data_IF_166542749604
#
_entry.id   IF_166542749604
#
_cell.length_a   1.000
_cell.length_b   1.000
_cell.length_c   1.000
_cell.angle_alpha   90.00
_cell.angle_beta   90.00
_cell.angle_gamma   90.00
#
_symmetry.space_group_name_H-M   'P 1'
#
loop_
_entity.id
_entity.type
_entity.pdbx_description
1 polymer ?
#
# COMPACT_ATOMS: atom_id res chain seq x y z
N UNK A 1 -19.43 -24.00 1.19
CA UNK A 1 -17.78 -24.43 -0.13
C UNK A 1 -17.65 -22.80 -0.47
N UNK A 2 -18.69 -22.69 -1.32
CA UNK A 2 -18.15 -21.25 -2.16
C UNK A 2 -18.50 -20.24 -1.22
N UNK A 3 -18.97 -19.95 -0.13
CA UNK A 3 -18.41 -18.73 0.61
C UNK A 3 -17.35 -18.57 1.04
N UNK A 4 -16.69 -19.44 1.72
CA UNK A 4 -15.46 -19.74 2.18
C UNK A 4 -14.28 -19.25 0.91
N UNK A 5 -14.33 -19.57 -0.62
CA UNK A 5 -13.58 -19.30 -1.40
C UNK A 5 -13.97 -17.93 -1.92
N UNK A 6 -14.81 -17.36 -1.77
CA UNK A 6 -15.06 -15.59 -2.50
C UNK A 6 -14.83 -14.43 -0.90
N UNK A 7 -14.79 -15.44 0.15
CA UNK A 7 -14.03 -14.35 1.52
C UNK A 7 -12.26 -14.39 1.72
N UNK A 8 -12.04 -15.57 0.81
CA UNK A 8 -10.59 -15.88 0.92
C UNK A 8 -9.84 -15.35 -0.62
N UNK A 9 -10.71 -15.19 -1.50
CA UNK A 9 -10.37 -14.35 -2.84
C UNK A 9 -10.45 -12.87 -2.58
N UNK A 10 -11.44 -12.41 -1.79
CA UNK A 10 -11.56 -11.09 -1.23
C UNK A 10 -9.99 -10.68 -0.60
N UNK A 11 -10.31 -11.31 0.52
CA UNK A 11 -8.65 -11.19 1.52
C UNK A 11 -7.06 -10.69 0.66
N UNK A 12 -7.18 -12.19 -0.47
CA UNK A 12 -6.27 -12.16 -1.06
C UNK A 12 -6.46 -10.93 -2.17
N UNK A 13 -7.36 -10.38 -2.60
CA UNK A 13 -7.12 -9.07 -3.52
C UNK A 13 -6.65 -7.76 -2.65
N UNK A 14 -7.29 -7.87 -0.91
CA UNK A 14 -7.29 -6.54 -0.26
C UNK A 14 -5.45 -6.49 -0.18
N UNK A 15 -4.95 -8.19 0.10
CA UNK A 15 -3.63 -8.12 0.77
C UNK A 15 -2.82 -7.66 -0.32
N UNK A 16 -2.93 -8.13 -1.22
CA UNK A 16 -1.90 -7.35 -2.87
C UNK A 16 -2.41 -6.17 -3.06
N UNK A 17 -3.42 -5.72 -3.11
CA UNK A 17 -3.52 -3.96 -2.89
C UNK A 17 -2.79 -3.47 -2.19
N UNK A 18 -3.15 -3.90 -0.80
CA UNK A 18 -2.00 -3.19 0.13
C UNK A 18 -1.12 -3.14 -0.05
N UNK A 19 -0.32 -4.32 -0.03
CA UNK A 19 1.09 -4.75 -0.97
C UNK A 19 1.76 -4.32 -1.87
N UNK A 20 0.94 -4.12 -2.89
CA UNK A 20 1.44 -3.29 -4.15
C UNK A 20 1.21 -2.23 -3.97
N UNK A 21 0.56 -1.15 -2.69
CA UNK A 21 0.47 0.41 -2.58
C UNK A 21 1.64 1.03 -1.43
N UNK A 22 1.69 -0.35 -0.65
CA UNK A 22 3.01 -0.21 -0.43
C UNK A 22 4.34 0.00 -0.86
N UNK A 23 4.73 -1.06 -1.61
CA UNK A 23 6.43 -1.62 -2.27
C UNK A 23 6.11 -0.25 -2.87
N UNK A 24 5.06 0.38 -4.18
CA UNK A 24 4.84 1.38 -4.86
C UNK A 24 5.29 2.82 -4.34
N UNK A 25 4.91 2.68 -3.13
CA UNK A 25 4.75 4.04 -1.91
C UNK A 25 6.31 4.63 -1.48
N UNK A 26 6.62 3.10 -1.27
CA UNK A 26 8.43 2.87 -0.90
C UNK A 26 9.17 3.26 -1.84
N UNK A 27 9.08 2.85 -3.04
CA UNK A 27 9.75 2.94 -4.40
C UNK A 27 10.00 4.67 -4.31
N UNK A 28 8.29 5.28 -4.50
CA UNK A 28 8.56 6.54 -4.63
C UNK A 28 9.30 7.55 -3.74
N UNK A 29 8.86 6.84 -2.26
CA UNK A 29 9.88 7.92 -1.39
C UNK A 29 11.59 7.85 -1.75
N UNK A 30 12.19 5.92 -2.18
CA UNK A 30 13.24 6.05 -2.52
C UNK A 30 14.00 6.81 -3.68
N UNK A 31 13.04 6.83 -4.39
CA UNK A 31 13.37 7.77 -5.92
C UNK A 31 13.43 9.07 -5.51
N UNK A 32 12.42 9.59 -4.84
CA UNK A 32 12.11 11.29 -4.10
C UNK A 32 13.55 11.23 -3.52
N UNK A 33 14.18 10.65 -2.86
CA UNK A 33 15.31 11.01 -2.07
C UNK A 33 16.38 10.93 -2.91
N UNK A 34 16.39 9.99 -3.89
CA UNK A 34 18.10 10.15 -5.22
C UNK A 34 17.63 11.69 -5.90
N UNK A 35 16.10 12.29 -6.34
CA UNK A 35 16.10 13.09 -7.33
C UNK A 35 16.74 14.66 -6.22
N UNK A 36 16.08 14.73 -5.18
CA UNK A 36 16.74 15.59 -4.43
C UNK A 36 17.95 15.95 -4.08
N UNK A 37 18.96 14.34 -4.01
CA UNK A 37 20.15 14.26 -3.52
C UNK A 37 20.97 14.75 -4.98
N UNK A 38 20.00 14.69 -6.46
CA UNK A 38 20.59 15.08 -7.84
C UNK A 38 20.00 16.86 -7.93
N UNK A 39 19.59 17.45 -6.84
CA UNK A 39 19.38 18.91 -7.23
C UNK A 39 17.95 18.92 -7.64
N UNK A 40 17.18 17.98 -8.02
CA UNK A 40 15.79 18.59 -8.98
C UNK A 40 15.10 18.14 -7.99
N UNK A 41 14.62 19.44 -7.25
CA UNK A 41 13.51 19.59 -5.84
C UNK A 41 12.14 19.58 -6.24
N UNK A 42 12.34 19.63 -8.01
CA UNK A 42 10.30 19.68 -8.62
C UNK A 42 10.12 17.99 -8.45
N UNK A 43 11.04 17.07 -8.93
CA UNK A 43 10.39 15.44 -9.26
C UNK A 43 10.51 15.20 -7.80
N UNK A 44 11.63 15.74 -6.78
CA UNK A 44 11.96 15.03 -5.62
C UNK A 44 10.71 15.06 -4.30
N UNK A 45 10.19 16.73 -4.77
CA UNK A 45 8.75 16.79 -3.74
C UNK A 45 7.32 16.44 -4.51
N UNK A 46 7.45 15.95 -5.77
CA UNK A 46 6.12 15.15 -6.32
C UNK A 46 6.21 14.10 -6.30
N UNK A 47 7.07 12.93 -6.17
CA UNK A 47 7.36 11.66 -5.67
C UNK A 47 7.49 11.48 -4.28
N UNK A 48 7.49 12.46 -3.34
CA UNK A 48 7.60 12.29 -1.93
C UNK A 48 5.87 12.49 -1.64
N UNK A 49 5.42 13.00 -2.23
CA UNK A 49 3.69 13.82 -2.32
C UNK A 49 3.14 12.13 -2.52
N UNK A 50 3.21 11.44 -3.54
CA UNK A 50 3.00 10.72 -4.42
C UNK A 50 3.76 9.19 -3.14
N UNK A 51 4.30 9.31 -3.03
CA UNK A 51 4.66 7.95 -2.03
C UNK A 51 3.87 7.96 -0.45
N UNK A 52 3.85 9.41 0.02
CA UNK A 52 3.22 9.44 1.37
C UNK A 52 1.63 9.25 0.84
N UNK A 53 1.15 10.00 -0.53
CA UNK A 53 -0.28 9.17 -0.13
C UNK A 53 -0.41 7.74 -0.58
N UNK A 54 0.42 6.98 -1.41
CA UNK A 54 0.09 5.71 -1.44
C UNK A 54 0.81 4.68 0.17
N UNK A 55 1.96 4.95 0.93
CA UNK A 55 2.08 4.36 1.68
C UNK A 55 0.39 4.62 2.70
N UNK A 56 0.09 6.12 3.11
CA UNK A 56 -1.19 5.89 3.42
C UNK A 56 -2.22 5.53 2.97
N UNK A 57 -2.93 5.12 1.74
CA UNK A 57 -3.42 4.27 1.17
C UNK A 57 -3.49 3.14 2.20
N UNK A 58 -2.40 2.20 1.34
CA UNK A 58 -1.73 1.01 2.03
C UNK A 58 -2.12 0.82 3.65
N UNK A 59 -1.48 1.77 4.32
CA UNK A 59 -1.86 1.72 6.20
C UNK A 59 -3.36 1.90 5.92
N UNK A 60 -4.29 2.29 5.42
CA UNK A 60 -5.78 2.68 5.75
C UNK A 60 -6.51 1.64 5.12
N UNK A 61 -6.17 0.83 4.00
CA UNK A 61 -6.67 -0.39 3.17
C UNK A 61 -6.34 -1.37 4.57
N UNK A 62 -5.24 -1.46 5.08
CA UNK A 62 -4.36 -2.60 5.86
C UNK A 62 -5.17 -2.63 7.22
N UNK A 63 -5.50 -1.36 7.78
CA UNK A 63 -6.03 -1.64 9.14
C UNK A 63 -7.30 -1.26 8.97
N UNK A 64 -8.17 -0.99 7.76
CA UNK A 64 -9.68 -0.50 7.71
C UNK A 64 -10.18 -2.46 7.38
N UNK A 65 -9.52 -3.12 5.95
CA UNK A 65 -9.89 -4.03 5.55
C UNK A 65 -9.24 -5.25 5.53
N UNK A 66 -7.87 -5.04 5.90
CA UNK A 66 -7.08 -6.25 5.85
C UNK A 66 -7.31 -6.68 7.15
N UNK A 67 -6.51 -6.22 7.97
CA UNK A 67 -6.61 -6.71 9.56
C UNK A 67 -7.81 -6.99 10.45
N UNK A 68 -9.35 -6.48 9.68
CA UNK A 68 -10.05 -7.15 10.26
C UNK A 68 -10.66 -8.54 9.77
N UNK A 69 -10.82 -8.26 8.59
CA UNK A 69 -11.02 -9.81 7.69
C UNK A 69 -9.88 -10.73 8.04
N UNK A 70 -8.82 -10.44 8.39
CA UNK A 70 -7.80 -11.50 9.04
C UNK A 70 -8.24 -12.00 10.30
N UNK A 71 -9.00 -11.43 10.95
CA UNK A 71 -8.78 -11.59 12.53
C UNK A 71 -10.01 -12.58 12.63
N UNK A 72 -11.26 -11.84 11.55
CA UNK A 72 -12.48 -13.27 11.71
C UNK A 72 -12.22 -14.53 11.00
N UNK A 73 -11.15 -14.55 9.76
CA UNK A 73 -10.46 -15.86 9.71
C UNK A 73 -9.70 -16.61 10.59
N UNK A 74 -9.09 -15.95 11.75
CA UNK A 74 -7.89 -16.42 12.39
C UNK A 74 -8.30 -16.78 14.20
N UNK A 75 -10.06 -16.59 14.16
CA UNK A 75 -10.27 -16.80 15.47
C UNK A 75 -11.79 -17.72 14.65
#
# INVERSE_FOLDING_TARGET
MREFLVSSLELLAYLLTTGVLAVAGLFAELTSLSYFSAGNLKFSIWLGVIGLVALYAAFSLGTEKLLPRLRELAG
#
